data_IF_613637262914
#
_entry.id   IF_613637262914
#
_cell.length_a   1.000
_cell.length_b   1.000
_cell.length_c   1.000
_cell.angle_alpha   90.00
_cell.angle_beta   90.00
_cell.angle_gamma   90.00
#
_symmetry.space_group_name_H-M   'P 1'
#
loop_
_entity.id
_entity.type
_entity.pdbx_description
1 polymer ?
#
# COMPACT_ATOMS: atom_id res chain seq x y z
N UNK A 1 -19.12 1.27 -27.32
CA UNK A 1 -17.75 0.73 -28.68
C UNK A 1 -18.52 0.68 -29.64
N UNK A 2 -17.87 1.33 -30.95
CA UNK A 2 -18.47 1.02 -32.00
C UNK A 2 -17.89 -0.27 -32.50
N UNK A 3 -18.84 -0.54 -33.38
CA UNK A 3 -18.62 -1.95 -34.25
C UNK A 3 -17.22 -2.23 -34.43
N UNK A 4 -16.87 -1.50 -35.73
CA UNK A 4 -15.45 -1.32 -35.56
C UNK A 4 -13.94 -1.79 -34.91
N UNK A 5 -14.63 -2.10 -33.72
CA UNK A 5 -13.74 -2.38 -32.60
C UNK A 5 -13.99 -3.84 -32.20
N UNK A 6 -15.07 -4.29 -32.39
CA UNK A 6 -15.51 -5.48 -30.98
C UNK A 6 -14.14 -6.40 -30.76
N UNK A 7 -12.90 -6.48 -31.54
CA UNK A 7 -12.46 -7.15 -31.71
C UNK A 7 -10.87 -7.16 -31.46
N UNK A 8 -10.96 -5.84 -30.84
CA UNK A 8 -9.75 -4.87 -30.58
C UNK A 8 -9.43 -4.79 -29.33
N UNK A 9 -8.38 -5.70 -28.73
CA UNK A 9 -8.15 -5.34 -27.47
C UNK A 9 -6.98 -3.95 -27.22
N UNK A 10 -6.96 -3.08 -26.50
CA UNK A 10 -6.83 -1.86 -26.60
C UNK A 10 -5.27 -2.23 -25.27
N UNK A 11 -4.18 -2.35 -25.31
CA UNK A 11 -3.32 -2.45 -24.48
C UNK A 11 -3.03 -0.63 -24.37
N UNK A 12 -3.50 -0.75 -22.97
CA UNK A 12 -2.58 0.81 -22.56
C UNK A 12 -0.96 0.75 -22.16
N UNK A 13 -0.49 1.72 -22.27
CA UNK A 13 0.92 2.04 -22.20
C UNK A 13 0.94 2.14 -20.72
N UNK A 14 2.49 1.86 -20.23
CA UNK A 14 2.55 1.58 -18.52
C UNK A 14 2.41 2.93 -17.64
N UNK A 15 2.41 3.98 -17.95
CA UNK A 15 1.92 4.92 -17.08
C UNK A 15 0.18 4.87 -16.97
N UNK A 16 -0.57 4.59 -17.86
CA UNK A 16 -1.61 4.47 -17.87
C UNK A 16 -2.66 2.80 -17.08
N UNK A 17 -1.99 2.36 -17.48
CA UNK A 17 -1.79 0.70 -16.73
C UNK A 17 -1.88 0.90 -15.11
N UNK A 18 -0.55 1.74 -14.73
CA UNK A 18 -0.01 1.96 -13.46
C UNK A 18 -1.56 2.82 -12.80
N UNK A 19 -2.00 4.03 -13.58
CA UNK A 19 -2.95 4.65 -13.01
C UNK A 19 -4.28 4.22 -12.85
N UNK A 20 -4.51 3.03 -14.34
CA UNK A 20 -5.29 2.04 -13.44
C UNK A 20 -5.64 1.19 -12.36
N UNK A 21 -4.61 0.67 -12.13
CA UNK A 21 -4.08 -0.16 -11.01
C UNK A 21 -4.26 0.75 -9.59
N UNK A 22 -3.84 1.85 -9.51
CA UNK A 22 -4.02 2.47 -8.65
C UNK A 22 -5.82 3.16 -8.65
N UNK A 23 -5.79 3.34 -9.41
CA UNK A 23 -7.70 3.58 -9.12
C UNK A 23 -8.08 2.50 -8.87
N UNK A 24 -8.77 1.10 -9.29
CA UNK A 24 -8.83 0.14 -8.71
C UNK A 24 -8.10 -0.36 -7.01
N UNK A 25 -7.38 0.18 -6.61
CA UNK A 25 -6.46 0.37 -5.46
C UNK A 25 -7.80 1.17 -4.56
N UNK A 26 -8.39 2.38 -4.82
CA UNK A 26 -8.77 3.17 -4.61
C UNK A 26 -10.47 2.69 -4.91
N UNK A 27 -10.86 2.03 -5.09
CA UNK A 27 -12.16 1.10 -5.56
C UNK A 27 -12.38 0.29 -4.29
N UNK A 28 -11.14 -0.61 -4.32
CA UNK A 28 -11.11 -1.45 -3.23
C UNK A 28 -11.20 -1.38 -1.65
N UNK A 29 -10.24 -0.03 -1.60
CA UNK A 29 -9.77 0.20 -0.18
C UNK A 29 -10.29 1.52 0.40
N UNK A 30 -11.03 2.37 -0.31
CA UNK A 30 -11.32 3.46 -0.02
C UNK A 30 -12.06 3.63 0.75
N UNK A 31 -13.47 3.06 0.86
CA UNK A 31 -14.20 2.92 1.76
C UNK A 31 -13.69 1.79 2.76
N UNK A 32 -12.58 1.48 2.64
CA UNK A 32 -12.18 0.26 3.81
C UNK A 32 -11.12 1.22 4.81
N UNK A 33 -11.17 2.35 4.78
CA UNK A 33 -10.39 3.02 5.52
C UNK A 33 -9.53 4.04 4.98
N UNK A 34 -9.11 3.60 3.68
CA UNK A 34 -7.63 4.21 2.93
C UNK A 34 -7.49 6.03 2.77
N UNK A 35 -9.32 6.20 2.43
CA UNK A 35 -9.60 7.69 2.13
C UNK A 35 -9.85 8.00 3.76
N UNK A 36 -10.42 7.87 4.71
CA UNK A 36 -10.16 8.26 6.03
C UNK A 36 -8.57 8.42 6.63
N UNK A 37 -7.85 7.35 5.99
CA UNK A 37 -6.51 7.19 6.49
C UNK A 37 -5.42 8.27 6.00
N UNK A 38 -5.09 8.83 5.07
CA UNK A 38 -5.10 10.02 3.98
C UNK A 38 -5.42 11.19 4.07
N UNK A 39 -7.11 11.31 5.25
CA UNK A 39 -7.57 12.44 5.10
C UNK A 39 -7.63 12.96 6.53
N UNK A 40 -7.55 11.97 7.53
CA UNK A 40 -7.94 12.17 9.11
C UNK A 40 -6.02 12.08 9.74
N UNK A 41 -5.50 11.48 8.76
CA UNK A 41 -3.88 11.80 8.83
C UNK A 41 -3.28 13.19 8.81
N UNK A 42 -4.11 14.61 8.10
CA UNK A 42 -3.58 15.25 7.28
C UNK A 42 -2.62 15.68 6.11
N UNK A 43 -2.30 14.47 5.89
CA UNK A 43 -1.33 14.53 4.92
C UNK A 43 -1.90 14.90 3.66
N UNK A 44 -3.18 14.37 3.46
CA UNK A 44 -4.35 15.02 2.51
C UNK A 44 -5.27 15.42 2.33
N UNK A 45 -5.44 16.60 1.57
CA UNK A 45 -7.32 17.23 1.98
C UNK A 45 -8.10 16.00 0.72
N UNK A 46 -9.01 15.79 1.41
CA UNK A 46 -10.14 15.20 0.77
C UNK A 46 -10.16 14.90 -0.80
N UNK A 47 -10.23 16.44 -1.52
CA UNK A 47 -10.78 16.17 -2.74
C UNK A 47 -9.33 15.54 -3.24
N UNK A 48 -7.95 16.17 -2.98
CA UNK A 48 -6.98 15.56 -3.43
C UNK A 48 -6.64 13.92 -3.23
N UNK A 49 -7.29 13.13 -2.10
CA UNK A 49 -7.05 11.83 -1.84
C UNK A 49 -8.18 11.22 -3.07
N UNK A 50 -9.45 11.68 -3.49
CA UNK A 50 -10.38 11.25 -4.22
C UNK A 50 -9.66 11.61 -5.63
N UNK A 51 -8.98 12.47 -5.93
CA UNK A 51 -8.31 12.48 -7.37
C UNK A 51 -7.01 11.31 -7.84
N UNK A 52 -6.45 10.82 -6.40
CA UNK A 52 -5.29 10.14 -6.29
C UNK A 52 -5.43 9.15 -6.08
N UNK A 53 -6.91 8.35 -5.67
CA UNK A 53 -7.77 7.37 -5.46
C UNK A 53 -8.55 6.68 -6.95
N UNK A 54 -8.81 7.94 -7.76
CA UNK A 54 -9.18 7.66 -9.01
C UNK A 54 -7.85 7.74 -10.63
N UNK A 55 -7.12 7.40 -9.76
CA UNK A 55 -5.57 7.45 -11.00
C UNK A 55 -5.52 8.78 -11.37
N UNK A 56 -5.78 9.99 -10.87
CA UNK A 56 -6.04 11.37 -11.90
C UNK A 56 -4.80 11.92 -11.37
N UNK A 57 -4.35 11.96 -10.32
CA UNK A 57 -3.07 12.46 -9.84
C UNK A 57 -2.23 11.62 -9.14
N UNK A 58 -1.24 10.92 -10.56
CA UNK A 58 -0.50 9.73 -10.11
C UNK A 58 0.69 10.26 -9.61
N UNK A 59 1.37 10.71 -9.27
CA UNK A 59 2.58 11.35 -8.58
C UNK A 59 1.75 11.72 -7.19
N UNK A 60 1.02 11.61 -7.04
CA UNK A 60 0.66 12.68 -5.44
C UNK A 60 -0.07 10.80 -5.24
N UNK A 61 -0.75 10.10 -5.45
CA UNK A 61 -1.31 8.95 -5.52
C UNK A 61 -0.02 7.67 -5.40
N UNK A 62 1.02 8.01 -5.53
CA UNK A 62 2.25 7.08 -5.51
C UNK A 62 2.63 7.15 -4.04
N UNK A 63 3.26 8.80 -4.15
CA UNK A 63 3.45 8.57 -2.67
C UNK A 63 2.77 8.72 -1.42
N UNK A 64 1.47 8.84 -1.53
CA UNK A 64 0.19 8.43 -0.26
C UNK A 64 0.37 6.91 -0.22
N UNK A 65 0.00 6.13 -1.69
CA UNK A 65 0.06 4.95 -1.04
C UNK A 65 1.34 4.07 -0.85
N UNK A 66 2.87 5.02 -0.81
CA UNK A 66 4.16 4.46 -0.38
C UNK A 66 3.98 5.14 1.52
N UNK A 67 3.82 6.09 1.45
CA UNK A 67 3.10 7.04 2.76
C UNK A 67 2.08 5.78 3.70
N UNK A 68 1.24 5.30 3.39
CA UNK A 68 0.78 4.41 3.92
C UNK A 68 1.21 3.25 4.18
N UNK A 69 1.66 2.49 2.85
CA UNK A 69 2.40 1.22 3.16
C UNK A 69 3.60 0.67 3.93
N UNK A 70 4.05 2.05 4.47
CA UNK A 70 5.12 2.19 5.25
C UNK A 70 4.70 2.02 6.52
N UNK A 71 3.55 3.30 6.72
CA UNK A 71 2.63 3.36 8.34
C UNK A 71 2.11 2.11 9.00
N UNK A 72 1.57 1.06 7.84
CA UNK A 72 0.77 0.08 7.92
C UNK A 72 1.93 -1.06 8.14
N UNK A 73 3.19 -0.95 7.65
CA UNK A 73 4.55 -2.05 7.60
C UNK A 73 4.80 -1.80 8.86
N UNK A 74 4.88 -0.63 9.74
CA UNK A 74 5.94 0.07 10.87
C UNK A 74 4.85 -0.56 11.79
N UNK A 75 3.40 -0.46 11.53
CA UNK A 75 2.23 -1.05 12.55
C UNK A 75 2.00 -2.43 13.46
N UNK A 76 2.23 -3.04 11.50
CA UNK A 76 2.47 -4.47 11.74
C UNK A 76 3.16 -5.16 12.95
N UNK A 77 5.15 -4.69 12.25
CA UNK A 77 5.91 -4.69 13.15
C UNK A 77 6.29 -4.58 14.46
N UNK A 78 5.13 -3.22 15.05
CA UNK A 78 5.56 -3.41 16.06
C UNK A 78 4.36 -4.20 16.68
N UNK A 79 2.95 -4.54 16.12
CA UNK A 79 2.15 -5.63 17.04
C UNK A 79 3.38 -6.96 16.71
N UNK A 80 3.56 -7.56 15.59
CA UNK A 80 4.10 -8.59 15.80
C UNK A 80 5.48 -8.76 16.99
N UNK A 81 6.47 -7.54 17.30
CA UNK A 81 7.28 -7.98 18.25
C UNK A 81 6.79 -7.37 19.50
N UNK A 82 5.45 -7.36 19.54
CA UNK A 82 4.64 -6.96 20.65
C UNK A 82 4.26 -8.72 21.21
N UNK A 83 3.57 -9.56 20.33
CA UNK A 83 3.24 -10.45 20.29
C UNK A 83 4.71 -11.62 20.44
N UNK A 84 5.51 -10.90 20.07
CA UNK A 84 6.70 -12.14 20.43
C UNK A 84 7.00 -11.86 21.40
N UNK A 85 7.18 -10.50 21.99
CA UNK A 85 6.95 -10.56 23.92
C UNK A 85 6.48 -11.51 24.84
N UNK A 86 4.88 -11.18 24.05
CA UNK A 86 3.88 -11.73 25.00
C UNK A 86 3.31 -13.21 25.01
N UNK A 87 4.39 -13.76 23.92
CA UNK A 87 4.01 -15.29 23.67
C UNK A 87 5.52 -15.85 24.27
N UNK A 88 6.70 -15.05 24.41
CA UNK A 88 7.94 -15.49 25.10
C UNK A 88 8.66 -16.54 23.47
N UNK A 89 8.08 -16.26 22.70
CA UNK A 89 8.72 -16.84 21.41
C UNK A 89 10.46 -16.32 21.06
N UNK A 90 10.51 -15.42 21.42
CA UNK A 90 12.00 -15.14 21.36
C UNK A 90 12.76 -15.30 21.69
N UNK A 91 12.63 -16.35 23.24
CA UNK A 91 13.26 -17.38 23.58
C UNK A 91 13.56 -19.01 23.21
N UNK A 92 12.71 -19.07 22.46
CA UNK A 92 12.50 -20.76 21.87
C UNK A 92 13.23 -20.28 20.53
N UNK A 93 13.56 -19.48 20.15
CA UNK A 93 14.81 -19.45 18.63
C UNK A 93 16.15 -19.91 19.54
N UNK A 94 16.96 -20.67 18.71
CA UNK A 94 18.16 -21.14 18.86
C UNK A 94 19.17 -19.99 19.07
N UNK A 95 20.34 -19.88 19.95
CA UNK A 95 21.18 -18.94 19.91
C UNK A 95 21.86 -18.80 18.20
N UNK A 96 21.74 -20.12 17.48
CA UNK A 96 22.77 -19.76 16.22
C UNK A 96 21.81 -19.12 15.43
N UNK A 97 20.50 -18.86 15.41
CA UNK A 97 19.69 -18.07 14.92
C UNK A 97 19.72 -16.37 15.29
N UNK A 98 19.92 -15.97 16.13
CA UNK A 98 20.38 -13.85 16.54
C UNK A 98 21.80 -13.94 15.98
N UNK A 99 22.83 -15.18 16.16
CA UNK A 99 24.19 -15.19 15.43
C UNK A 99 23.67 -14.85 14.15
N UNK A 100 23.28 -15.65 13.30
CA UNK A 100 23.04 -15.43 11.78
C UNK A 100 22.23 -13.75 11.44
N UNK A 101 21.98 -13.56 12.27
CA UNK A 101 21.08 -12.15 11.79
C UNK A 101 22.29 -11.73 11.90
N UNK A 102 23.22 -11.43 12.99
CA UNK A 102 24.14 -10.36 13.29
C UNK A 102 25.81 -10.31 12.17
N UNK A 103 25.63 -10.94 11.04
CA UNK A 103 26.36 -10.97 9.90
C UNK A 103 25.70 -10.58 8.71
N UNK A 104 24.45 -10.10 8.74
CA UNK A 104 23.82 -9.59 7.94
C UNK A 104 23.43 -8.09 8.09
N UNK A 105 23.40 -7.32 8.97
CA UNK A 105 23.06 -6.01 9.60
C UNK A 105 25.04 -5.28 9.73
#
# INVERSE_FOLDING_TARGET
MPETFRNHIIRLGGFHTLSCFIAAIGKLWGDGGLKDLLVDSSVYASGTVDQMLNGKEFNRAVRALTLAFEALYVSLLSAFFKWCVDKDVIKSFPITFWSSLSYIA
#
